data_IF_551602060488
#
_entry.id   IF_551602060488
#
_cell.length_a   1.000
_cell.length_b   1.000
_cell.length_c   1.000
_cell.angle_alpha   90.00
_cell.angle_beta   90.00
_cell.angle_gamma   90.00
#
_symmetry.space_group_name_H-M   'P 1'
#
loop_
_entity.id
_entity.type
_entity.pdbx_description
1 polymer ?
#
# COMPACT_ATOMS: atom_id res chain seq x y z
N UNK A 1 -8.73 -10.93 14.16
CA UNK A 1 -9.74 -11.14 15.17
C UNK A 1 -9.31 -11.15 16.85
N UNK A 2 -8.76 -12.27 17.09
CA UNK A 2 -8.44 -12.91 18.10
C UNK A 2 -7.25 -12.31 18.92
N UNK A 3 -5.98 -11.83 17.81
CA UNK A 3 -4.92 -11.13 18.42
C UNK A 3 -5.41 -9.86 18.59
N UNK A 4 -6.18 -9.12 17.73
CA UNK A 4 -6.46 -7.73 18.09
C UNK A 4 -6.87 -7.57 19.48
N UNK A 5 -7.61 -8.10 19.49
CA UNK A 5 -8.60 -8.54 20.79
C UNK A 5 -7.77 -8.49 22.15
N UNK A 6 -7.06 -9.67 22.32
CA UNK A 6 -6.06 -10.01 23.28
C UNK A 6 -4.93 -8.92 23.75
N UNK A 7 -4.97 -7.69 22.28
CA UNK A 7 -3.76 -6.52 22.50
C UNK A 7 -4.46 -5.53 23.15
N UNK A 8 -6.08 -5.41 22.54
CA UNK A 8 -6.71 -4.20 23.29
C UNK A 8 -7.59 -4.39 24.83
N UNK A 9 -7.73 -5.85 24.93
CA UNK A 9 -7.61 -5.73 26.47
C UNK A 9 -6.67 -5.68 27.14
N UNK A 10 -5.16 -5.44 27.42
CA UNK A 10 -4.66 -5.12 27.79
C UNK A 10 -4.50 -3.84 28.63
N UNK A 11 -4.38 -3.60 30.37
CA UNK A 11 -4.74 -2.08 30.72
C UNK A 11 -3.77 -1.25 30.16
N UNK A 12 -3.83 -0.02 29.91
CA UNK A 12 -3.83 1.62 29.07
C UNK A 12 -3.11 1.41 27.92
N UNK A 13 -3.80 0.43 27.10
CA UNK A 13 -3.75 0.67 25.70
C UNK A 13 -5.03 1.38 25.07
N UNK A 14 -5.27 2.12 23.99
CA UNK A 14 -6.05 2.38 23.46
C UNK A 14 -5.85 2.34 21.83
N UNK A 15 -7.06 1.95 21.81
CA UNK A 15 -7.24 1.21 20.27
C UNK A 15 -7.42 2.58 18.87
N UNK A 16 -6.81 2.58 17.74
CA UNK A 16 -7.42 3.67 17.08
C UNK A 16 -7.17 3.14 15.90
N UNK A 17 -8.35 2.66 15.02
CA UNK A 17 -8.91 2.24 13.56
C UNK A 17 -8.64 3.24 12.60
N UNK A 18 -7.87 3.08 11.49
CA UNK A 18 -7.86 3.94 10.30
C UNK A 18 -8.03 3.29 8.94
N UNK A 19 -9.08 4.00 8.51
CA UNK A 19 -9.58 3.44 6.93
C UNK A 19 -8.93 4.49 5.86
N UNK A 20 -8.37 3.64 4.90
CA UNK A 20 -7.65 4.56 3.53
C UNK A 20 -8.88 4.71 2.94
N UNK A 21 -9.73 6.06 2.88
CA UNK A 21 -10.76 6.24 1.82
C UNK A 21 -9.57 5.85 0.15
N UNK A 22 -10.26 4.99 -0.25
CA UNK A 22 -9.99 4.67 -1.32
C UNK A 22 -8.90 3.98 -2.18
N UNK A 23 -8.11 2.89 -1.03
CA UNK A 23 -6.94 3.01 -1.05
C UNK A 23 -5.67 2.50 -2.02
N UNK A 24 -6.46 1.71 -2.69
CA UNK A 24 -5.74 1.19 -3.98
C UNK A 24 -5.53 2.12 -5.18
N UNK A 25 -6.73 3.46 -5.66
CA UNK A 25 -6.94 4.08 -6.48
C UNK A 25 -5.97 5.46 -5.94
N UNK A 26 -5.70 5.28 -4.73
CA UNK A 26 -4.81 6.79 -4.12
C UNK A 26 -3.86 6.50 -3.70
N UNK A 27 -2.81 5.26 -4.22
CA UNK A 27 -2.00 4.90 -3.57
C UNK A 27 -0.97 5.70 -4.92
N UNK A 28 0.47 6.22 -4.48
CA UNK A 28 1.04 7.03 -4.56
C UNK A 28 2.20 6.15 -5.63
N UNK A 29 1.96 6.44 -7.23
CA UNK A 29 3.01 5.50 -7.84
C UNK A 29 4.21 5.79 -7.64
N UNK A 30 4.44 6.88 -7.12
CA UNK A 30 5.98 6.78 -6.60
C UNK A 30 6.69 6.12 -5.60
N UNK A 31 5.97 5.73 -4.60
CA UNK A 31 6.06 5.23 -3.56
C UNK A 31 5.97 3.54 -4.23
N UNK A 32 5.71 3.30 -5.06
CA UNK A 32 5.51 1.70 -5.62
C UNK A 32 6.64 1.68 -6.57
N UNK A 33 7.04 2.95 -7.05
CA UNK A 33 8.56 2.80 -7.68
C UNK A 33 9.68 2.51 -6.65
N UNK A 34 10.01 3.48 -5.97
CA UNK A 34 10.64 3.41 -4.76
C UNK A 34 10.62 2.05 -3.76
N UNK A 35 9.67 1.25 -3.75
CA UNK A 35 9.74 0.23 -3.04
C UNK A 35 10.56 -0.65 -3.68
N UNK A 36 9.68 -0.97 -5.22
CA UNK A 36 10.64 -1.74 -5.78
C UNK A 36 12.27 -1.64 -6.32
N UNK A 37 12.72 -0.30 -6.59
CA UNK A 37 13.97 -0.32 -6.70
C UNK A 37 14.91 -0.37 -5.00
N UNK A 38 14.22 -0.19 -4.34
CA UNK A 38 14.74 -0.58 -2.82
C UNK A 38 14.53 -2.34 -2.60
N UNK A 39 14.11 -3.10 -3.38
CA UNK A 39 14.08 -4.18 -3.31
C UNK A 39 14.77 -5.02 -4.38
N UNK A 40 15.60 -4.40 -5.40
CA UNK A 40 16.78 -4.51 -5.81
C UNK A 40 16.12 -4.99 -7.16
N UNK A 41 14.82 -4.76 -7.61
CA UNK A 41 13.93 -5.19 -8.43
C UNK A 41 14.95 -4.53 -10.12
N UNK A 42 15.15 -5.33 -11.10
CA UNK A 42 15.35 -5.15 -12.58
C UNK A 42 14.66 -3.50 -13.27
N UNK A 43 15.53 -2.71 -13.79
CA UNK A 43 14.95 -1.90 -14.10
C UNK A 43 13.83 -1.89 -15.26
N UNK A 44 14.09 -3.06 -16.15
CA UNK A 44 13.00 -3.67 -17.06
C UNK A 44 11.46 -3.91 -16.71
N UNK A 45 11.57 -4.45 -15.09
CA UNK A 45 10.29 -4.59 -14.98
C UNK A 45 10.06 -3.80 -14.03
N UNK A 46 10.99 -2.58 -13.48
CA UNK A 46 10.11 -1.39 -12.85
C UNK A 46 9.45 -1.16 -14.01
N UNK A 47 9.94 -0.80 -15.01
CA UNK A 47 9.59 0.10 -16.44
C UNK A 47 8.13 -0.48 -17.26
N UNK A 48 8.22 -1.61 -16.69
CA UNK A 48 6.91 -2.50 -17.23
C UNK A 48 5.81 -2.33 -16.39
N UNK A 49 5.93 -2.57 -14.84
CA UNK A 49 5.22 -2.28 -13.94
C UNK A 49 4.73 -0.84 -14.23
N UNK A 50 5.82 0.44 -14.71
CA UNK A 50 5.39 1.67 -14.96
C UNK A 50 4.04 2.03 -16.02
N UNK A 51 4.48 1.05 -17.03
CA UNK A 51 3.63 0.82 -18.23
C UNK A 51 2.50 0.34 -17.95
N UNK A 52 1.97 -0.62 -17.05
CA UNK A 52 0.84 -1.37 -16.60
C UNK A 52 0.18 -0.52 -15.49
N UNK A 53 0.76 0.30 -15.00
CA UNK A 53 0.15 1.38 -14.27
C UNK A 53 -0.81 2.65 -15.14
N UNK A 54 0.37 2.89 -15.67
CA UNK A 54 0.20 4.24 -16.38
C UNK A 54 -1.17 4.37 -17.45
N UNK A 55 -1.66 3.21 -18.00
CA UNK A 55 -2.70 2.70 -19.23
C UNK A 55 -3.78 2.78 -18.40
N UNK A 56 -4.38 3.47 -17.62
CA UNK A 56 -5.65 3.42 -17.11
C UNK A 56 -6.44 3.94 -17.75
N UNK A 57 -6.36 4.15 -19.70
CA UNK A 57 -7.40 4.69 -20.49
C UNK A 57 -8.87 4.51 -20.81
N UNK A 58 -9.38 3.74 -19.79
CA UNK A 58 -10.90 3.75 -19.98
C UNK A 58 -11.77 5.15 -20.53
N UNK A 59 -12.35 4.87 -21.36
CA UNK A 59 -13.13 6.91 -21.42
C UNK A 59 -14.19 7.11 -20.29
N UNK A 60 -14.55 5.67 -19.79
CA UNK A 60 -16.03 5.74 -18.51
C UNK A 60 -15.23 5.98 -17.44
N UNK A 61 -13.66 5.66 -16.92
CA UNK A 61 -12.72 5.94 -15.55
C UNK A 61 -11.87 7.31 -15.68
N UNK A 62 -11.77 8.35 -15.52
CA UNK A 62 -11.09 9.59 -15.03
C UNK A 62 -9.95 8.42 -14.74
N UNK A 63 -8.64 8.61 -15.47
CA UNK A 63 -7.23 8.18 -15.30
C UNK A 63 -6.80 9.03 -13.73
N UNK A 64 -6.53 8.33 -12.75
CA UNK A 64 -6.62 8.92 -11.63
C UNK A 64 -4.86 8.75 -11.92
N UNK A 65 -4.27 10.12 -11.49
CA UNK A 65 -2.77 10.35 -11.44
C UNK A 65 -2.32 9.15 -10.73
N UNK A 66 -2.86 8.45 -9.79
CA UNK A 66 -2.11 7.94 -8.32
C UNK A 66 -2.52 6.10 -8.65
N UNK A 67 -2.35 5.01 -8.19
CA UNK A 67 -3.18 3.82 -8.01
C UNK A 67 -2.87 3.26 -8.30
N UNK A 68 -3.64 1.83 -8.02
CA UNK A 68 -3.31 0.66 -9.20
C UNK A 68 -4.21 -0.23 -9.22
N UNK A 69 -4.83 -0.92 -10.32
CA UNK A 69 -5.96 -1.55 -10.64
C UNK A 69 -6.76 -2.32 -9.99
N UNK A 70 -7.70 -2.01 -9.18
CA UNK A 70 -8.81 -2.87 -8.48
C UNK A 70 -8.95 -4.53 -9.42
N UNK A 71 -8.54 -5.26 -8.98
CA UNK A 71 -9.05 -6.81 -9.49
C UNK A 71 -7.99 -7.09 -10.32
N UNK A 72 -6.63 -6.71 -9.97
CA UNK A 72 -5.56 -6.80 -10.66
C UNK A 72 -4.96 -7.80 -9.53
N UNK A 73 -4.41 -9.35 -9.75
CA UNK A 73 -3.67 -10.03 -9.26
C UNK A 73 -2.30 -9.48 -8.75
N UNK A 74 -1.74 -8.20 -9.71
CA UNK A 74 -0.79 -7.88 -9.11
C UNK A 74 -0.80 -6.36 -7.91
N UNK A 75 -1.96 -6.03 -7.90
CA UNK A 75 -2.14 -4.73 -7.61
C UNK A 75 -1.90 -4.92 -5.79
N UNK A 76 -2.59 -5.41 -5.31
CA UNK A 76 -2.04 -6.11 -3.72
C UNK A 76 -1.11 -6.11 -3.36
N UNK A 77 -0.13 -7.04 -4.31
CA UNK A 77 1.13 -6.70 -4.09
C UNK A 77 2.11 -6.00 -4.13
N UNK A 78 1.66 -4.85 -4.95
CA UNK A 78 2.04 -3.62 -5.09
C UNK A 78 1.91 -2.93 -4.01
N UNK A 79 0.36 -2.82 -3.74
CA UNK A 79 0.25 -1.66 -2.29
C UNK A 79 0.87 -2.09 -1.43
N UNK A 80 1.25 -3.50 -0.62
CA UNK A 80 1.59 -4.25 0.34
C UNK A 80 2.88 -3.14 -0.07
N UNK A 81 3.59 -3.37 -0.86
CA UNK A 81 5.40 -3.10 -1.23
C UNK A 81 5.13 -1.58 -0.92
N UNK A 82 4.30 -0.64 -1.66
CA UNK A 82 4.32 0.62 -1.33
C UNK A 82 4.27 1.23 0.41
N UNK A 83 3.40 0.20 1.08
CA UNK A 83 2.74 0.79 2.32
C UNK A 83 3.99 0.23 3.27
N UNK A 84 4.57 -0.46 3.06
CA UNK A 84 6.04 -1.42 3.81
C UNK A 84 6.62 -0.03 5.07
N UNK A 85 6.66 0.77 3.94
CA UNK A 85 7.88 1.63 4.49
C UNK A 85 6.92 2.78 5.48
N UNK A 86 5.60 3.14 5.08
CA UNK A 86 4.84 3.59 6.18
C UNK A 86 4.88 2.53 7.70
N UNK A 87 4.23 1.36 7.18
CA UNK A 87 3.89 0.19 8.51
C UNK A 87 5.78 0.17 9.44
N UNK A 88 6.92 0.10 8.90
CA UNK A 88 8.06 -0.05 9.25
C UNK A 88 8.41 1.53 10.27
N UNK A 89 7.77 2.47 10.01
CA UNK A 89 8.15 3.75 10.72
C UNK A 89 7.10 3.88 11.78
N UNK A 90 5.98 3.27 11.63
CA UNK A 90 5.10 2.84 13.18
C UNK A 90 5.81 2.38 13.48
N UNK A 91 6.33 1.29 13.29
CA UNK A 91 6.99 0.36 14.23
C UNK A 91 8.39 1.00 14.62
N UNK A 92 8.79 1.73 14.33
CA UNK A 92 10.25 2.00 15.02
C UNK A 92 9.55 3.49 15.84
N UNK A 93 8.47 3.99 15.75
CA UNK A 93 7.93 4.87 16.74
C UNK A 93 7.48 4.03 17.79
N UNK A 94 7.49 2.55 18.21
CA UNK A 94 6.70 1.97 18.74
C UNK A 94 5.44 1.63 18.81
N UNK A 95 4.72 1.86 18.03
CA UNK A 95 3.45 2.11 17.74
C UNK A 95 2.90 0.58 17.07
N UNK A 96 1.99 -0.39 17.92
CA UNK A 96 1.56 -1.55 17.68
C UNK A 96 0.63 -1.43 16.89
N UNK A 97 0.68 -2.08 15.46
CA UNK A 97 -0.59 -1.89 14.74
C UNK A 97 -0.79 -3.24 14.42
N UNK A 98 -2.17 -3.10 13.42
CA UNK A 98 -2.35 -4.56 13.04
C UNK A 98 -3.19 -3.99 11.49
N UNK A 99 -2.21 -4.71 10.65
CA UNK A 99 -2.73 -4.00 9.05
C UNK A 99 -3.28 -5.25 8.16
#
# INVERSE_FOLDING_TARGET
VRRAHELISRPGVHAVSLDIKNALNSLPRAEVVRALNKAGVPKVLIDYIGDFLEPRHSKDVKCEVCGVPQDDPLSMFLFCMAIERLLRRLEERGITFLA
#
